data_IF_326879550322
#
_entry.id   IF_326879550322
#
_cell.length_a   1.000
_cell.length_b   1.000
_cell.length_c   1.000
_cell.angle_alpha   90.00
_cell.angle_beta   90.00
_cell.angle_gamma   90.00
#
_symmetry.space_group_name_H-M   'P 1'
#
loop_
_entity.id
_entity.type
_entity.pdbx_description
1 polymer ?
#
# COMPACT_ATOMS: atom_id res chain seq x y z
N UNK A 1 -20.95 -3.29 -56.57
CA UNK A 1 -21.67 -3.65 -54.79
C UNK A 1 -20.41 -4.45 -54.06
N UNK A 2 -20.04 -5.70 -54.67
CA UNK A 2 -18.77 -6.22 -53.83
C UNK A 2 -17.75 -5.32 -52.94
N UNK A 3 -17.39 -4.40 -53.91
CA UNK A 3 -16.27 -3.89 -53.36
C UNK A 3 -16.37 -2.47 -52.14
N UNK A 4 -17.85 -2.32 -52.04
CA UNK A 4 -18.13 -1.67 -51.22
C UNK A 4 -18.90 -2.48 -49.89
N UNK A 5 -19.23 -3.37 -50.45
CA UNK A 5 -19.83 -4.56 -48.84
C UNK A 5 -18.24 -4.80 -48.16
N UNK A 6 -17.26 -5.05 -48.97
CA UNK A 6 -15.80 -5.51 -48.03
C UNK A 6 -15.37 -4.31 -47.35
N UNK A 7 -15.30 -2.52 -48.07
CA UNK A 7 -14.87 -1.38 -47.33
C UNK A 7 -15.92 -1.82 -46.24
N UNK A 8 -17.06 -1.85 -46.27
CA UNK A 8 -18.27 -1.63 -45.31
C UNK A 8 -17.47 -2.50 -43.97
N UNK A 9 -17.15 -4.09 -44.17
CA UNK A 9 -17.04 -4.91 -43.19
C UNK A 9 -15.27 -4.64 -42.93
N UNK A 10 -14.61 -3.97 -43.68
CA UNK A 10 -13.23 -3.48 -42.76
C UNK A 10 -13.77 -2.27 -41.84
N UNK A 11 -14.31 -1.76 -42.46
CA UNK A 11 -14.76 0.27 -41.12
C UNK A 11 -15.66 -0.47 -40.12
N UNK A 12 -16.42 -1.52 -40.22
CA UNK A 12 -16.92 -2.21 -39.02
C UNK A 12 -15.84 -3.40 -37.96
N UNK A 13 -14.87 -3.70 -39.16
CA UNK A 13 -14.21 -4.25 -37.68
C UNK A 13 -13.12 -3.75 -37.33
N UNK A 14 -12.49 -1.89 -37.72
CA UNK A 14 -11.83 -1.68 -37.48
C UNK A 14 -12.72 -0.74 -36.22
N UNK A 15 -13.54 -0.49 -36.23
CA UNK A 15 -14.84 0.27 -35.20
C UNK A 15 -15.01 -0.69 -34.29
N UNK A 16 -14.84 -2.45 -34.20
CA UNK A 16 -15.22 -3.17 -33.34
C UNK A 16 -13.65 -3.44 -32.38
N UNK A 17 -12.76 -3.41 -33.58
CA UNK A 17 -11.11 -3.41 -32.77
C UNK A 17 -11.18 -2.03 -31.93
N UNK A 18 -11.38 -1.04 -32.43
CA UNK A 18 -11.79 0.86 -31.86
C UNK A 18 -12.09 0.68 -30.54
N UNK A 19 -13.24 -0.07 -30.09
CA UNK A 19 -13.91 -0.14 -29.11
C UNK A 19 -13.52 -1.21 -27.96
N UNK A 20 -12.91 -2.38 -28.95
CA UNK A 20 -11.99 -3.59 -27.88
C UNK A 20 -10.71 -3.20 -27.54
N UNK A 21 -10.47 -2.75 -28.23
CA UNK A 21 -8.48 -1.58 -27.79
C UNK A 21 -8.75 -0.67 -27.45
N UNK A 22 -9.88 0.00 -27.20
CA UNK A 22 -9.94 1.43 -26.25
C UNK A 22 -10.37 0.83 -24.49
N UNK A 23 -10.49 -0.29 -24.28
CA UNK A 23 -10.33 -0.49 -23.12
C UNK A 23 -9.64 -2.33 -22.86
N UNK A 24 -8.93 -2.48 -23.50
CA UNK A 24 -7.38 -2.99 -23.37
C UNK A 24 -6.36 -2.05 -22.84
N UNK A 25 -6.49 -0.79 -23.59
CA UNK A 25 -5.52 0.13 -23.16
C UNK A 25 -6.13 0.72 -21.49
N UNK A 26 -5.93 -0.33 -20.92
CA UNK A 26 -5.74 -0.65 -19.24
C UNK A 26 -4.03 -0.14 -19.70
N UNK A 27 -3.66 1.58 -19.68
CA UNK A 27 -2.24 1.34 -19.63
C UNK A 27 -2.32 1.28 -17.91
N UNK A 28 -1.54 0.36 -17.67
CA UNK A 28 -0.74 0.01 -16.32
C UNK A 28 0.31 1.02 -16.04
N UNK A 29 -0.51 2.68 -15.96
CA UNK A 29 0.04 3.57 -14.61
C UNK A 29 -0.02 3.10 -13.49
N UNK A 30 0.61 2.11 -13.32
CA UNK A 30 0.82 1.97 -11.99
C UNK A 30 1.90 2.56 -11.18
N UNK A 31 1.57 3.66 -11.47
CA UNK A 31 2.83 4.62 -10.54
C UNK A 31 1.91 5.01 -9.47
N UNK A 32 1.92 3.92 -8.44
CA UNK A 32 0.97 4.59 -7.03
C UNK A 32 1.82 5.31 -6.67
N UNK A 33 1.51 6.54 -6.59
CA UNK A 33 1.96 7.34 -6.11
C UNK A 33 1.83 7.38 -4.47
N UNK A 34 3.21 7.95 -3.81
CA UNK A 34 3.04 8.04 -2.06
C UNK A 34 1.70 9.07 -1.85
N UNK A 35 1.07 8.64 -1.15
CA UNK A 35 -0.19 9.82 -0.66
C UNK A 35 -0.16 10.29 0.91
N UNK A 36 -0.11 11.30 0.81
CA UNK A 36 0.43 12.40 2.44
C UNK A 36 -1.22 12.78 2.04
N UNK A 37 -1.67 13.09 3.36
CA UNK A 37 -3.05 13.42 3.75
C UNK A 37 -2.69 13.51 5.39
N UNK A 38 -2.69 15.55 5.53
CA UNK A 38 -2.23 16.34 6.47
C UNK A 38 -3.27 16.97 7.12
N UNK A 39 -3.80 17.21 8.00
CA UNK A 39 -4.70 18.26 8.61
C UNK A 39 -4.24 19.21 9.87
N UNK A 40 -5.26 20.24 9.79
CA UNK A 40 -3.91 21.76 11.05
C UNK A 40 -2.70 21.90 9.88
N UNK A 41 -2.24 22.34 10.98
CA UNK A 41 -0.36 22.72 10.49
C UNK A 41 0.24 21.58 10.27
N UNK A 42 -0.03 20.39 10.55
CA UNK A 42 1.24 19.09 10.63
C UNK A 42 1.46 19.44 9.06
N UNK A 43 2.45 18.81 8.85
CA UNK A 43 3.15 18.07 7.82
C UNK A 43 4.07 17.05 8.29
N UNK A 44 4.00 16.01 7.24
CA UNK A 44 4.58 14.64 6.95
C UNK A 44 5.24 14.61 5.49
N UNK A 45 5.93 13.56 5.79
CA UNK A 45 6.55 13.11 4.40
C UNK A 45 6.19 11.21 4.46
N UNK A 46 5.86 11.13 3.65
CA UNK A 46 5.62 9.31 3.04
C UNK A 46 7.12 8.88 2.28
N UNK A 47 8.17 8.31 2.94
CA UNK A 47 9.19 7.59 2.23
C UNK A 47 9.26 5.97 2.15
N UNK A 48 9.25 5.27 0.89
CA UNK A 48 9.32 3.77 0.63
C UNK A 48 10.37 3.72 0.43
N UNK A 49 10.82 2.55 0.80
CA UNK A 49 12.21 2.31 0.76
C UNK A 49 11.86 0.14 0.30
N UNK A 50 13.66 -0.06 0.03
CA UNK A 50 13.40 -1.68 -0.12
C UNK A 50 15.29 -2.03 0.38
N UNK A 51 15.67 -3.04 0.32
CA UNK A 51 17.11 -3.34 0.21
C UNK A 51 17.54 -3.94 -0.60
N UNK A 52 18.46 -3.62 -1.37
CA UNK A 52 19.31 -3.81 -2.56
C UNK A 52 20.23 -5.52 -2.37
N UNK A 53 20.30 -5.92 -3.30
CA UNK A 53 21.67 -6.64 -2.98
C UNK A 53 22.81 -6.58 -2.19
N UNK A 54 22.93 -5.87 -2.18
CA UNK A 54 24.21 -5.39 -0.42
C UNK A 54 23.52 -4.77 0.45
N UNK A 55 22.31 -5.52 0.81
CA UNK A 55 21.84 -5.18 2.12
C UNK A 55 21.81 -3.70 2.22
N UNK A 56 21.79 -2.60 1.59
CA UNK A 56 21.66 -1.31 1.31
C UNK A 56 20.24 -0.62 1.33
N UNK A 57 19.72 0.30 1.79
CA UNK A 57 18.35 0.71 1.93
C UNK A 57 18.34 1.57 1.05
N UNK A 58 17.76 1.54 0.05
CA UNK A 58 17.62 2.49 -1.20
C UNK A 58 16.28 2.51 -1.29
N UNK A 59 15.95 4.22 -1.87
CA UNK A 59 14.47 4.00 -2.27
C UNK A 59 13.56 3.01 -3.07
N UNK A 60 12.18 2.76 -2.73
CA UNK A 60 11.32 1.93 -3.45
C UNK A 60 11.30 2.43 -4.52
N UNK A 61 11.92 1.41 -5.92
CA UNK A 61 11.54 1.94 -7.27
C UNK A 61 10.07 1.64 -7.56
N UNK A 62 9.08 1.96 -7.98
CA UNK A 62 7.51 1.27 -8.67
C UNK A 62 7.62 0.64 -10.04
N UNK A 63 8.72 0.80 -10.91
CA UNK A 63 8.85 -0.17 -12.35
C UNK A 63 9.09 -1.48 -11.42
N UNK A 64 9.60 -1.57 -10.48
CA UNK A 64 9.46 -2.84 -10.06
C UNK A 64 8.68 -2.75 -8.56
N UNK A 65 7.18 -3.47 -9.14
CA UNK A 65 6.84 -3.97 -8.12
C UNK A 65 7.16 -5.22 -7.85
N UNK A 66 6.20 -5.61 -6.24
CA UNK A 66 7.44 -6.39 -5.49
C UNK A 66 7.66 -7.73 -5.28
N UNK A 67 8.63 -8.01 -5.94
CA UNK A 67 9.33 -9.31 -6.17
C UNK A 67 9.04 -10.01 -5.11
N UNK A 68 8.03 -11.47 -5.12
CA UNK A 68 7.40 -11.84 -3.95
C UNK A 68 8.41 -13.32 -3.83
N UNK A 69 9.19 -13.42 -2.58
CA UNK A 69 9.69 -14.87 -2.48
C UNK A 69 8.74 -15.85 -1.36
N UNK A 70 8.71 -16.89 -1.84
CA UNK A 70 8.63 -17.65 -0.27
C UNK A 70 9.53 -17.73 0.38
N UNK A 71 9.08 -17.39 2.25
CA UNK A 71 10.34 -17.99 2.76
C UNK A 71 10.52 -19.30 2.66
N UNK A 72 12.08 -18.92 2.70
CA UNK A 72 13.17 -20.18 2.63
C UNK A 72 13.40 -20.26 4.54
N UNK A 73 13.64 -21.97 4.69
CA UNK A 73 13.91 -22.31 6.19
C UNK A 73 15.63 -21.79 6.61
N UNK A 74 16.28 -21.29 5.75
CA UNK A 74 17.41 -20.63 5.89
C UNK A 74 17.62 -19.66 5.52
N UNK A 75 16.19 -18.57 5.33
CA UNK A 75 16.84 -17.10 5.15
C UNK A 75 16.26 -16.05 6.19
N UNK A 76 16.29 -15.52 7.04
CA UNK A 76 15.76 -14.91 8.24
C UNK A 76 16.05 -13.52 7.07
N UNK A 77 14.97 -12.38 7.26
CA UNK A 77 15.28 -10.90 6.94
C UNK A 77 15.97 -10.45 5.29
N UNK A 78 16.05 -12.00 4.10
CA UNK A 78 16.65 -11.44 3.07
C UNK A 78 15.94 -11.31 2.31
N UNK A 79 14.43 -11.50 2.74
CA UNK A 79 12.97 -10.96 1.75
C UNK A 79 12.50 -9.52 2.12
N UNK A 80 13.15 -8.77 2.51
CA UNK A 80 12.91 -7.48 3.44
C UNK A 80 12.33 -6.69 1.52
N UNK A 81 11.44 -6.54 1.16
CA UNK A 81 10.70 -6.23 0.12
C UNK A 81 10.06 -4.79 0.04
N UNK A 82 9.67 -4.22 0.59
CA UNK A 82 9.15 -2.88 1.10
C UNK A 82 9.45 -2.38 2.70
N UNK A 83 9.92 -1.44 3.21
CA UNK A 83 9.81 -0.64 4.00
C UNK A 83 9.02 0.88 3.80
N UNK A 84 7.92 1.50 5.03
CA UNK A 84 7.79 2.56 4.72
C UNK A 84 7.94 2.98 6.09
N UNK A 85 8.09 4.74 5.78
CA UNK A 85 8.65 5.33 6.91
C UNK A 85 7.94 6.56 6.31
N UNK A 86 7.74 7.33 7.75
CA UNK A 86 6.58 8.64 8.01
C UNK A 86 7.55 9.52 9.01
N UNK A 87 7.96 10.45 8.39
CA UNK A 87 8.49 11.60 8.91
C UNK A 87 7.49 12.78 9.37
N UNK A 88 7.12 12.86 10.73
CA UNK A 88 6.70 14.47 11.02
C UNK A 88 8.01 15.23 10.83
N UNK A 89 7.80 15.89 9.51
CA UNK A 89 8.48 17.15 9.15
C UNK A 89 7.83 18.78 9.37
N UNK A 90 6.93 18.58 10.42
CA UNK A 90 6.48 19.43 10.87
C UNK A 90 7.41 20.59 11.75
N UNK A 91 7.63 21.50 11.70
CA UNK A 91 8.69 22.92 13.06
C UNK A 91 8.86 22.36 13.99
N UNK A 92 7.66 22.43 15.15
CA UNK A 92 7.02 22.24 16.10
C UNK A 92 6.21 21.70 16.78
N UNK A 93 5.50 21.43 15.99
CA UNK A 93 4.26 20.74 16.40
C UNK A 93 4.16 18.96 15.97
N UNK A 94 4.15 17.80 17.38
CA UNK A 94 4.02 16.74 17.13
C UNK A 94 2.27 16.45 16.59
N UNK A 95 2.56 15.65 15.71
CA UNK A 95 1.29 14.88 14.65
C UNK A 95 0.64 13.92 15.57
N UNK A 96 -0.37 13.20 15.33
CA UNK A 96 -0.77 11.96 15.14
C UNK A 96 -0.71 11.31 14.16
N UNK A 97 -0.10 9.86 13.84
CA UNK A 97 0.11 9.61 12.51
C UNK A 97 0.09 8.08 12.55
N UNK A 98 -0.64 8.09 11.09
CA UNK A 98 -0.95 6.23 10.49
C UNK A 98 -0.56 6.15 8.69
N UNK A 99 -0.20 4.99 8.88
CA UNK A 99 -0.23 4.45 7.48
C UNK A 99 -1.48 3.26 7.48
N UNK A 100 -2.24 3.50 6.37
CA UNK A 100 -2.63 2.69 5.91
C UNK A 100 -2.51 1.84 4.20
N UNK A 101 -2.56 0.37 4.39
CA UNK A 101 -1.28 -0.08 3.56
C UNK A 101 -2.65 -1.11 2.94
N UNK A 102 -2.94 -0.92 1.44
CA UNK A 102 -3.68 -1.74 0.37
C UNK A 102 -2.54 -2.93 0.47
N UNK A 103 -2.90 -4.47 0.56
CA UNK A 103 -1.88 -5.57 -0.30
C UNK A 103 -2.99 -5.97 -1.27
N UNK A 104 -2.93 -5.76 -2.28
CA UNK A 104 -3.21 -7.06 -3.53
C UNK A 104 -3.62 -7.96 -2.98
N UNK A 105 -5.38 -8.33 -2.83
CA UNK A 105 -5.89 -10.25 -2.36
C UNK A 105 -5.37 -10.70 -3.29
N UNK A 106 -4.90 -12.11 -2.64
CA UNK A 106 -4.26 -13.35 -3.92
C UNK A 106 -5.69 -13.74 -3.40
N UNK A 107 -6.28 -13.52 -4.95
CA UNK A 107 -7.65 -14.83 -5.29
C UNK A 107 -7.08 -16.50 -4.94
N UNK A 108 -6.96 -17.00 -4.16
CA UNK A 108 -7.07 -18.75 -4.00
C UNK A 108 -7.99 -19.31 -4.02
N UNK A 109 -8.98 -18.92 -4.43
CA UNK A 109 -10.23 -19.36 -4.83
C UNK A 109 -9.85 -20.97 -6.20
N UNK A 110 -9.82 -21.85 -5.61
CA UNK A 110 -9.60 -23.18 -6.78
C UNK A 110 -8.14 -23.45 -7.26
N UNK A 111 -7.81 -22.69 -6.59
CA UNK A 111 -5.57 -23.12 -6.40
C UNK A 111 -5.19 -24.45 -5.61
N UNK A 112 -5.09 -25.58 -6.01
CA UNK A 112 -4.72 -26.27 -4.92
C UNK A 112 -3.50 -26.12 -4.38
N UNK A 113 -3.39 -26.71 -2.91
CA UNK A 113 -3.02 -26.47 -2.13
C UNK A 113 -3.17 -25.23 -1.10
N UNK A 114 -3.71 -24.18 -1.60
CA UNK A 114 -3.69 -22.77 -1.11
C UNK A 114 -5.08 -22.65 0.50
N UNK A 115 -6.02 -23.28 0.15
CA UNK A 115 -6.61 -23.58 1.52
C UNK A 115 -5.96 -24.12 2.45
N UNK A 116 -4.72 -24.90 2.24
CA UNK A 116 -4.13 -24.85 3.72
C UNK A 116 -2.88 -24.06 4.28
N UNK A 117 -2.55 -23.33 3.50
CA UNK A 117 -2.00 -22.05 3.55
C UNK A 117 -2.83 -20.81 4.43
N UNK A 118 -2.54 -20.68 5.67
CA UNK A 118 -3.62 -19.71 6.59
C UNK A 118 -3.71 -18.42 6.40
N UNK A 119 -2.08 -17.73 6.20
CA UNK A 119 -2.16 -16.37 5.70
C UNK A 119 -0.87 -16.48 4.81
N UNK A 120 -1.51 -16.45 3.55
CA UNK A 120 -0.85 -15.97 2.47
C UNK A 120 0.54 -15.06 2.43
N UNK A 121 -0.04 -14.05 3.21
CA UNK A 121 1.22 -12.65 3.34
C UNK A 121 1.39 -12.54 4.75
N UNK A 122 2.33 -12.38 5.12
CA UNK A 122 3.10 -12.11 6.35
C UNK A 122 3.89 -10.67 6.02
N UNK A 123 3.99 -9.63 7.11
CA UNK A 123 5.05 -8.63 6.94
C UNK A 123 4.95 -8.33 8.32
N UNK A 124 6.25 -7.38 8.46
CA UNK A 124 6.40 -7.10 10.27
C UNK A 124 6.24 -5.08 10.22
N UNK A 125 6.22 -5.22 10.82
CA UNK A 125 6.40 -3.36 11.43
C UNK A 125 6.80 -3.38 12.54
N UNK A 126 7.88 -2.24 12.59
CA UNK A 126 8.78 -1.75 13.84
C UNK A 126 7.82 -1.57 15.04
N UNK A 127 8.29 -1.60 16.14
CA UNK A 127 7.53 -1.08 17.49
C UNK A 127 8.63 -0.21 17.70
N UNK A 128 8.59 1.35 17.76
CA UNK A 128 8.82 2.50 18.70
C UNK A 128 9.78 3.09 18.08
N UNK A 129 9.56 4.55 17.92
CA UNK A 129 10.33 5.86 17.55
C UNK A 129 11.76 5.71 18.24
N UNK A 130 11.79 5.11 19.11
CA UNK A 130 12.89 5.43 20.54
C UNK A 130 13.91 4.56 21.04
N UNK A 131 13.70 2.89 19.99
CA UNK A 131 14.22 2.02 19.81
C UNK A 131 15.06 1.47 18.92
N UNK A 132 16.62 1.57 18.73
CA UNK A 132 17.15 1.32 17.80
C UNK A 132 17.90 -0.01 17.98
N UNK A 133 17.30 -0.73 16.45
CA UNK A 133 17.89 -1.37 15.37
C UNK A 133 17.86 -3.13 15.94
N UNK A 134 17.47 -3.38 17.69
CA UNK A 134 18.27 -4.49 17.75
C UNK A 134 17.33 -5.61 18.34
N UNK A 135 16.06 -5.02 19.03
CA UNK A 135 15.11 -6.57 19.17
C UNK A 135 13.57 -6.47 18.62
N UNK A 136 13.18 -6.51 17.37
CA UNK A 136 11.77 -6.30 17.29
C UNK A 136 11.60 -7.92 16.51
N UNK A 137 10.97 -8.57 16.84
CA UNK A 137 10.54 -9.99 16.55
C UNK A 137 9.26 -9.91 17.62
N UNK A 138 8.00 -9.78 16.84
CA UNK A 138 6.96 -10.14 17.45
C UNK A 138 5.52 -9.03 16.96
N UNK A 139 4.79 -9.69 16.37
CA UNK A 139 3.05 -9.42 16.24
C UNK A 139 2.87 -8.12 15.17
N UNK A 140 2.15 -8.75 14.03
CA UNK A 140 1.06 -8.23 13.59
C UNK A 140 1.05 -6.82 13.59
N UNK A 141 1.88 -5.79 13.64
CA UNK A 141 1.76 -4.16 13.95
C UNK A 141 0.46 -3.57 12.89
N UNK A 142 -0.09 -3.98 11.76
CA UNK A 142 -1.35 -3.69 11.29
C UNK A 142 -2.79 -4.35 11.50
N UNK A 143 -3.28 -3.52 11.67
CA UNK A 143 -4.43 -4.01 11.98
C UNK A 143 -5.37 -4.14 10.65
N UNK A 144 -6.11 -5.31 10.26
CA UNK A 144 -6.64 -5.52 9.14
C UNK A 144 -8.52 -4.90 9.88
N UNK A 145 -8.50 -3.99 8.37
CA UNK A 145 -9.90 -3.06 8.88
C UNK A 145 -11.14 -3.65 7.63
N UNK A 146 -10.61 -4.77 7.03
CA UNK A 146 -11.46 -5.01 5.57
C UNK A 146 -10.93 -4.84 4.15
N UNK A 147 -12.02 -5.83 3.20
CA UNK A 147 -11.30 -5.64 1.75
C UNK A 147 -12.60 -4.71 1.21
N UNK A 148 -11.52 -3.91 -0.05
CA UNK A 148 -11.65 -2.81 -0.96
C UNK A 148 -11.62 -2.84 -2.09
N UNK A 149 -12.38 -2.67 -2.81
CA UNK A 149 -12.10 -2.66 -4.08
C UNK A 149 -11.73 -1.18 -4.50
N UNK A 150 -10.53 -1.29 -5.35
CA UNK A 150 -9.76 0.18 -5.40
C UNK A 150 -9.53 0.05 -7.37
N UNK A 151 -10.04 0.85 -8.23
CA UNK A 151 -9.96 1.36 -9.61
C UNK A 151 -9.89 -0.53 -10.23
N UNK A 152 -11.04 -1.06 -9.66
CA UNK A 152 -11.61 -2.39 -10.14
C UNK A 152 -10.57 -3.98 -9.60
N UNK A 153 -9.37 -3.28 -8.87
CA UNK A 153 -9.02 -4.52 -8.59
C UNK A 153 -8.83 -4.69 -6.79
N UNK A 154 -8.93 -6.02 -5.92
CA UNK A 154 -9.70 -6.13 -4.69
C UNK A 154 -8.20 -6.03 -3.67
N UNK A 155 -8.57 -5.30 -2.25
CA UNK A 155 -7.43 -5.34 -1.92
C UNK A 155 -7.70 -5.74 0.03
N UNK A 156 -6.87 -6.03 0.57
CA UNK A 156 -6.92 -6.60 2.08
C UNK A 156 -6.68 -4.89 2.44
N UNK A 157 -7.51 -4.50 3.68
CA UNK A 157 -6.62 -2.74 4.16
C UNK A 157 -5.96 -3.11 5.61
N UNK A 158 -4.80 -2.77 5.89
CA UNK A 158 -4.29 -3.09 6.67
C UNK A 158 -4.09 -1.45 7.51
N UNK A 159 -4.03 -0.97 8.66
CA UNK A 159 -3.88 0.41 8.99
C UNK A 159 -2.93 0.03 10.79
N UNK A 160 -1.81 1.10 10.28
CA UNK A 160 -0.40 1.02 11.05
C UNK A 160 -0.47 1.83 12.17
N UNK A 161 -0.85 1.95 12.98
CA UNK A 161 -0.93 3.01 14.10
C UNK A 161 0.29 3.33 14.51
N UNK A 162 0.71 4.46 15.23
CA UNK A 162 1.84 4.83 15.85
C UNK A 162 1.70 3.61 17.01
N UNK A 163 3.10 3.25 17.05
CA UNK A 163 2.84 2.57 18.43
C UNK A 163 2.00 3.20 20.08
N UNK A 164 1.35 2.63 20.39
CA UNK A 164 0.63 2.82 21.94
C UNK A 164 -0.20 4.23 21.12
N UNK A 165 -0.11 4.50 19.89
CA UNK A 165 -1.27 5.54 19.31
C UNK A 165 -0.56 7.14 19.99
N UNK A 166 0.62 7.18 20.42
CA UNK A 166 1.54 8.30 20.64
C UNK A 166 1.95 9.23 19.68
N UNK A 167 1.53 10.26 19.88
CA UNK A 167 2.07 11.61 18.51
C UNK A 167 3.62 11.72 18.63
N UNK A 168 3.87 11.56 17.27
CA UNK A 168 4.95 11.63 16.41
C UNK A 168 6.21 13.40 16.85
N UNK A 169 6.94 13.08 17.40
CA UNK A 169 7.31 14.63 17.76
C UNK A 169 7.88 15.19 16.47
N UNK A 170 8.08 16.70 16.42
CA UNK A 170 8.58 16.99 15.07
C UNK A 170 9.87 16.80 15.02
N UNK A 171 10.06 16.08 13.76
CA UNK A 171 11.81 15.92 12.84
C UNK A 171 11.78 14.36 13.49
N UNK A 172 10.78 13.89 14.17
CA UNK A 172 10.84 12.45 13.98
C UNK A 172 10.03 11.87 13.27
N UNK A 173 10.56 10.06 13.32
CA UNK A 173 10.29 9.47 12.15
C UNK A 173 9.63 8.39 12.56
N UNK A 174 8.51 7.31 12.17
CA UNK A 174 8.12 6.22 12.53
C UNK A 174 8.35 5.33 11.55
N UNK A 175 8.66 4.57 11.70
CA UNK A 175 8.71 3.15 10.73
C UNK A 175 7.00 2.22 10.62
N UNK A 176 6.04 2.04 9.37
CA UNK A 176 4.94 1.74 9.75
C UNK A 176 5.16 0.08 8.61
N UNK A 177 5.87 0.24 8.23
CA UNK A 177 5.99 -1.25 7.42
C UNK A 177 7.47 -1.20 7.37
N UNK A 178 7.69 -2.54 7.78
CA UNK A 178 9.97 -3.32 7.32
C UNK A 178 9.74 -4.12 6.33
N UNK A 179 9.19 -5.55 6.46
CA UNK A 179 8.94 -6.18 5.35
C UNK A 179 7.45 -6.54 5.03
N UNK A 180 7.65 -7.43 3.91
CA UNK A 180 6.32 -8.23 3.49
C UNK A 180 7.00 -9.23 2.56
N UNK A 181 6.51 -10.60 3.00
CA UNK A 181 6.59 -11.84 2.40
C UNK A 181 5.45 -12.78 1.83
N UNK A 182 5.88 -13.74 1.67
CA UNK A 182 4.72 -14.90 1.29
C UNK A 182 4.95 -16.13 2.56
N UNK A 183 4.52 -16.90 2.25
CA UNK A 183 4.17 -17.84 3.82
C UNK A 183 5.19 -19.02 3.04
N UNK A 184 5.52 -19.83 3.63
CA UNK A 184 7.04 -20.98 3.71
C UNK A 184 6.40 -21.78 2.42
N UNK A 185 4.56 -21.87 2.99
CA UNK A 185 4.17 -22.99 1.50
C UNK A 185 3.45 -22.44 1.07
N UNK A 186 4.17 -20.96 0.36
CA UNK A 186 4.00 -20.74 -0.97
C UNK A 186 4.84 -21.42 -1.99
N UNK A 187 4.33 -21.90 -3.02
CA UNK A 187 5.17 -22.84 -4.28
C UNK A 187 5.17 -21.72 -5.15
N UNK A 188 5.90 -22.70 -6.69
CA UNK A 188 6.06 -22.00 -8.13
C UNK A 188 4.84 -22.03 -8.82
N UNK A 189 3.61 -22.97 -8.26
CA UNK A 189 2.61 -23.95 -8.81
C UNK A 189 1.59 -22.28 -8.48
N UNK A 190 1.70 -22.02 -7.28
CA UNK A 190 0.90 -20.53 -6.66
C UNK A 190 1.15 -19.27 -7.41
N UNK A 191 2.18 -18.97 -8.08
CA UNK A 191 3.13 -17.88 -8.22
C UNK A 191 2.03 -17.46 -9.35
N UNK A 192 0.96 -17.73 -10.09
CA UNK A 192 -0.22 -17.22 -10.62
C UNK A 192 -1.33 -16.52 -10.10
N UNK A 193 -1.01 -16.41 -8.86
CA UNK A 193 -2.14 -15.71 -7.70
C UNK A 193 -1.49 -14.04 -8.05
N UNK A 194 -0.32 -14.29 -8.22
CA UNK A 194 0.33 -12.69 -8.24
C UNK A 194 -0.01 -12.19 -9.48
N UNK A 195 0.50 -10.39 -9.65
CA UNK A 195 -0.25 -9.95 -10.96
C UNK A 195 1.23 -10.52 -11.94
N UNK A 196 1.06 -9.45 -13.15
CA UNK A 196 2.59 -10.17 -14.08
C UNK A 196 3.89 -10.22 -13.25
N UNK A 197 4.55 -11.22 -13.73
CA UNK A 197 6.19 -11.67 -13.02
C UNK A 197 6.01 -11.67 -11.75
N UNK A 198 5.31 -12.18 -10.85
CA UNK A 198 5.19 -12.42 -9.71
C UNK A 198 5.04 -11.31 -9.21
N UNK A 199 4.51 -10.20 -9.47
CA UNK A 199 4.68 -8.96 -8.45
C UNK A 199 3.46 -8.76 -7.60
N UNK A 200 3.37 -8.09 -6.26
CA UNK A 200 2.40 -7.77 -5.56
C UNK A 200 2.23 -6.42 -5.90
N UNK A 201 0.82 -5.71 -6.09
CA UNK A 201 0.50 -4.51 -5.76
C UNK A 201 0.56 -3.78 -4.68
N UNK A 202 0.97 -3.18 -3.84
CA UNK A 202 0.85 -2.47 -2.45
C UNK A 202 0.75 -0.89 -2.48
N UNK A 203 -0.51 -0.38 -1.92
CA UNK A 203 -0.44 0.97 -2.48
C UNK A 203 -0.39 1.39 -0.79
N UNK A 204 0.11 2.48 -0.53
CA UNK A 204 0.45 3.24 1.07
C UNK A 204 -0.17 4.63 0.81
N UNK A 205 -0.76 4.96 1.84
CA UNK A 205 -1.73 6.18 2.23
C UNK A 205 -0.78 6.61 3.63
N UNK A 206 -0.10 7.32 3.80
CA UNK A 206 -0.06 8.17 5.24
C UNK A 206 -1.13 9.39 5.41
N UNK A 207 -1.27 9.06 6.90
CA UNK A 207 -1.93 10.30 7.69
C UNK A 207 -1.36 10.97 8.61
N UNK A 208 -1.98 12.41 8.73
CA UNK A 208 -1.02 12.84 9.92
C UNK A 208 -2.41 14.07 10.35
N UNK A 209 -2.66 14.17 11.63
CA UNK A 209 -3.39 15.01 12.81
C UNK A 209 -2.94 15.39 13.36
N UNK A 210 -2.64 17.05 13.75
CA UNK A 210 -2.86 17.45 14.62
C UNK A 210 -3.26 17.17 16.04
N UNK A 211 -2.62 17.02 17.28
CA UNK A 211 -2.38 16.60 18.36
C UNK A 211 -3.49 18.18 19.21
N UNK A 212 -3.47 19.29 18.85
CA UNK A 212 -4.34 20.15 19.40
C UNK A 212 -6.19 20.32 19.39
N UNK A 213 -6.47 20.86 20.33
CA UNK A 213 -7.89 20.15 20.32
C UNK A 213 -7.93 18.78 20.21
N UNK A 214 -7.68 17.73 20.16
CA UNK A 214 -8.36 16.40 20.62
C UNK A 214 -7.90 15.76 21.53
N UNK A 215 -8.41 15.11 22.88
CA UNK A 215 -8.09 14.49 23.52
C UNK A 215 -6.99 13.48 23.34
N UNK A 216 -7.44 12.61 22.51
CA UNK A 216 -6.25 11.17 22.20
C UNK A 216 -6.32 11.34 20.39
N UNK A 217 -5.27 10.00 19.90
CA UNK A 217 -5.63 10.02 18.51
C UNK A 217 -6.56 9.03 17.67
N UNK A 218 -7.62 8.61 19.02
CA UNK A 218 -8.94 7.85 18.25
C UNK A 218 -9.67 9.27 17.91
N UNK A 219 -10.10 9.98 19.06
CA UNK A 219 -10.26 11.00 18.62
C UNK A 219 -10.10 12.04 17.44
N UNK A 220 -8.90 12.09 17.10
CA UNK A 220 -8.50 13.08 15.86
C UNK A 220 -8.70 12.42 14.71
N UNK A 221 -8.13 11.26 14.79
CA UNK A 221 -9.11 10.61 13.45
C UNK A 221 -10.33 9.86 13.12
N UNK A 222 -11.01 9.86 14.34
CA UNK A 222 -12.19 9.43 13.75
C UNK A 222 -12.89 11.22 13.07
N UNK A 223 -12.52 12.16 13.78
CA UNK A 223 -12.86 13.32 13.45
C UNK A 223 -12.26 13.95 12.17
N UNK A 224 -11.10 13.55 11.77
CA UNK A 224 -10.54 13.76 10.63
C UNK A 224 -10.90 12.85 9.01
N UNK A 225 -10.39 12.16 9.77
CA UNK A 225 -10.23 10.93 8.32
C UNK A 225 -10.90 9.65 8.51
N UNK A 226 -12.27 9.60 8.95
CA UNK A 226 -12.69 8.42 9.56
C UNK A 226 -12.59 7.08 8.02
N UNK A 227 -12.26 6.30 8.81
CA UNK A 227 -12.06 5.11 8.24
C UNK A 227 -13.39 4.12 7.61
N UNK A 228 -13.84 4.86 6.47
CA UNK A 228 -15.01 4.34 5.74
C UNK A 228 -14.62 3.70 4.59
N UNK A 229 -15.31 2.73 4.08
CA UNK A 229 -14.77 2.32 2.49
C UNK A 229 -14.61 3.07 1.16
N UNK A 230 -16.15 4.64 1.22
CA UNK A 230 -15.45 5.47 0.74
C UNK A 230 -14.11 6.11 0.74
N UNK A 231 -13.95 6.40 1.86
CA UNK A 231 -12.63 7.39 2.04
C UNK A 231 -11.68 6.84 1.55
N UNK A 232 -11.48 5.61 2.11
CA UNK A 232 -10.09 4.39 1.06
C UNK A 232 -10.51 4.55 0.21
N UNK A 233 -11.12 3.99 -0.93
CA UNK A 233 -11.19 4.40 -2.46
C UNK A 233 -11.27 5.78 -2.77
N UNK A 234 -11.58 6.88 -1.95
CA UNK A 234 -11.11 8.16 -2.51
C UNK A 234 -9.78 8.53 -2.36
N UNK A 235 -9.05 7.73 -0.90
CA UNK A 235 -7.62 8.38 -0.90
C UNK A 235 -6.63 7.65 -1.36
N UNK A 236 -6.70 6.20 -1.72
CA UNK A 236 -6.26 5.49 -2.81
C UNK A 236 -5.91 5.39 -4.44
N UNK A 237 -7.43 6.46 -4.70
CA UNK A 237 -7.93 7.00 -6.53
C UNK A 237 -7.24 8.03 -6.53
N UNK A 238 -7.47 8.93 -5.89
CA UNK A 238 -6.55 10.35 -5.93
C UNK A 238 -5.01 10.47 -6.34
N UNK A 239 -4.73 10.52 -7.61
CA UNK A 239 -3.56 10.72 -8.25
C UNK A 239 -2.79 11.75 -8.06
N UNK A 240 -3.02 12.68 -7.26
CA UNK A 240 -2.19 14.19 -6.48
C UNK A 240 -2.85 15.17 -5.58
N UNK A 241 -3.15 14.91 -4.21
CA UNK A 241 -3.93 15.13 -3.21
C UNK A 241 -2.79 14.97 -2.13
N UNK A 242 -1.68 15.99 -2.40
CA UNK A 242 -0.68 16.41 -1.08
C UNK A 242 -1.65 17.79 -0.87
N UNK A 243 -2.02 17.81 0.34
CA UNK A 243 -2.65 18.58 1.57
C UNK A 243 -4.08 18.56 1.11
N UNK A 244 -4.74 17.56 1.86
CA UNK A 244 -6.04 18.26 2.40
C UNK A 244 -5.47 18.65 3.85
N UNK A 245 -5.51 20.02 3.53
CA UNK A 245 -5.74 21.17 5.24
C UNK A 245 -7.19 21.21 5.20
N UNK A 246 -7.18 20.24 6.58
CA UNK A 246 -8.70 20.56 7.56
C UNK A 246 -8.30 21.75 8.41
N UNK A 247 -8.54 22.64 7.59
CA UNK A 247 -9.00 24.17 8.22
C UNK A 247 -10.03 24.78 7.43
N UNK A 248 -11.54 24.38 7.80
CA UNK A 248 -12.11 25.49 7.97
C UNK A 248 -13.68 24.77 8.07
N UNK A 249 -14.33 24.98 9.16
CA UNK A 249 -15.39 25.31 9.51
C UNK A 249 -15.48 25.39 11.08
#
# INVERSE_FOLDING_TARGET
MKKKILTLCLVVALAATAVIGGTLAYFTDTAKTTNVLTAGDVKINLEEYTYNENDEKVPFDDEVAMTMYPMTDAQGYENINKIVDVHNTSKEDPAYIRTIVAFEKLDSEGVEGMKEIKDELHFLALKDVNYPDSQIYGSNGGTYWGDVTISGEEYEIFVFDTYNKVAVPAGAKMQSLQSVWLDKDFTMDHMSLLGEDGKLNVLVVAQGVQTANFDDYDAAFAATFELTEANIISWFSAADNAVINGADN
#
